data_IF_084822756866
#
_entry.id   IF_084822756866
#
_cell.length_a   1.000
_cell.length_b   1.000
_cell.length_c   1.000
_cell.angle_alpha   90.00
_cell.angle_beta   90.00
_cell.angle_gamma   90.00
#
_symmetry.space_group_name_H-M   'P 1'
#
loop_
_entity.id
_entity.type
_entity.pdbx_description
1 polymer ?
#
# COMPACT_ATOMS: atom_id res chain seq x y z
N UNK A 1 -1.05 -23.34 22.94
CA UNK A 1 -0.18 -23.41 21.95
C UNK A 1 1.42 -23.65 22.39
N UNK A 2 1.65 -24.80 21.46
CA UNK A 2 2.83 -25.39 21.48
C UNK A 2 3.90 -25.04 20.82
N UNK A 3 5.11 -24.02 21.44
CA UNK A 3 5.97 -23.21 20.81
C UNK A 3 6.61 -23.88 19.84
N UNK A 4 6.98 -25.12 19.65
CA UNK A 4 7.73 -25.95 19.09
C UNK A 4 7.32 -26.14 17.51
N UNK A 5 6.76 -26.02 16.77
CA UNK A 5 6.15 -26.01 15.66
C UNK A 5 6.45 -25.02 14.97
N UNK A 6 7.76 -24.03 15.02
CA UNK A 6 7.92 -22.66 14.00
C UNK A 6 8.90 -23.76 12.97
N UNK A 7 8.30 -23.77 11.68
CA UNK A 7 9.45 -23.92 10.87
C UNK A 7 9.95 -22.80 10.43
N UNK A 8 11.29 -22.87 9.65
CA UNK A 8 11.71 -21.66 9.19
C UNK A 8 11.77 -21.52 7.57
N UNK A 9 10.73 -20.53 7.51
CA UNK A 9 10.11 -19.99 6.53
C UNK A 9 11.39 -19.48 6.01
N UNK A 10 11.94 -19.93 4.72
CA UNK A 10 12.74 -19.23 3.66
C UNK A 10 12.01 -18.01 3.12
N UNK A 11 11.93 -16.68 3.09
CA UNK A 11 11.70 -15.95 1.80
C UNK A 11 12.49 -15.97 0.78
N UNK A 12 11.99 -16.19 -0.31
CA UNK A 12 12.87 -15.92 -1.71
C UNK A 12 12.22 -14.26 -1.87
N UNK A 13 13.38 -13.24 -1.86
CA UNK A 13 13.00 -11.81 -1.96
C UNK A 13 12.64 -12.31 -3.40
N UNK A 14 11.34 -11.88 -4.03
CA UNK A 14 11.07 -11.83 -5.44
C UNK A 14 10.22 -10.07 -5.46
N UNK A 15 11.03 -9.69 -5.80
CA UNK A 15 11.17 -8.37 -5.84
C UNK A 15 10.77 -7.93 -7.76
N UNK A 16 10.04 -6.89 -7.93
CA UNK A 16 9.92 -6.02 -9.57
C UNK A 16 11.74 -5.59 -9.26
N UNK A 17 12.27 -5.68 -10.82
CA UNK A 17 13.24 -5.18 -10.99
C UNK A 17 13.30 -3.36 -10.57
N UNK A 18 14.70 -3.06 -10.16
CA UNK A 18 14.76 -1.14 -9.85
C UNK A 18 15.49 -1.12 -11.00
N UNK A 19 15.58 0.43 -11.49
CA UNK A 19 16.62 1.14 -12.24
C UNK A 19 18.14 0.90 -10.87
N UNK A 20 18.93 0.47 -11.79
CA UNK A 20 20.53 0.85 -10.95
C UNK A 20 20.65 1.77 -9.97
N UNK A 21 19.69 3.32 -10.15
CA UNK A 21 20.70 4.14 -9.58
C UNK A 21 19.18 4.06 -8.23
N UNK A 22 18.00 3.12 -8.63
CA UNK A 22 16.83 3.18 -7.34
C UNK A 22 17.52 1.71 -6.60
N UNK A 23 18.22 0.64 -7.16
CA UNK A 23 18.57 -0.85 -6.32
C UNK A 23 19.85 -0.35 -5.39
N UNK A 24 20.55 0.84 -5.18
CA UNK A 24 21.92 0.78 -4.56
C UNK A 24 21.45 1.36 -3.64
N UNK A 25 19.77 1.91 -3.19
CA UNK A 25 19.92 2.50 -2.02
C UNK A 25 18.01 2.19 -2.16
N UNK A 26 17.36 1.37 -1.55
CA UNK A 26 16.06 1.19 -1.31
C UNK A 26 15.01 2.21 -0.42
N UNK A 27 16.04 2.94 0.70
CA UNK A 27 15.39 3.73 1.38
C UNK A 27 15.06 2.76 2.65
N UNK A 28 14.05 3.76 3.16
CA UNK A 28 13.50 3.67 4.69
C UNK A 28 12.20 2.14 4.31
N UNK A 29 11.87 1.89 6.01
CA UNK A 29 10.11 1.18 5.65
C UNK A 29 10.41 -0.21 5.03
N UNK A 30 11.47 -1.08 5.59
CA UNK A 30 12.14 -2.25 4.68
C UNK A 30 12.32 -2.32 3.08
N UNK A 31 12.80 -1.55 2.72
CA UNK A 31 13.25 -0.42 1.25
C UNK A 31 11.79 -0.52 -0.01
N UNK A 32 10.90 -0.17 0.66
CA UNK A 32 9.60 -0.33 0.04
C UNK A 32 9.57 1.34 -0.97
N UNK A 33 10.20 2.26 -0.39
CA UNK A 33 10.04 4.03 -0.80
C UNK A 33 10.82 3.65 -2.50
N UNK A 34 12.00 3.03 -2.70
CA UNK A 34 12.17 2.90 -4.10
C UNK A 34 11.61 2.09 -4.97
N UNK A 35 10.88 1.42 -4.61
CA UNK A 35 9.65 0.69 -4.96
C UNK A 35 8.09 2.11 -5.59
N UNK A 36 8.14 2.45 -4.85
CA UNK A 36 6.63 3.36 -4.62
C UNK A 36 6.92 4.95 -5.28
N UNK A 37 8.14 4.87 -5.08
CA UNK A 37 8.83 6.07 -6.00
C UNK A 37 8.96 5.72 -7.87
N UNK A 38 9.34 4.60 -7.90
CA UNK A 38 9.74 4.27 -9.37
C UNK A 38 8.39 4.28 -9.97
N UNK A 39 7.90 3.16 -9.34
CA UNK A 39 5.89 2.67 -9.85
C UNK A 39 4.97 4.40 -9.95
N UNK A 40 5.19 5.69 -9.58
CA UNK A 40 4.81 6.46 -9.37
C UNK A 40 5.29 7.14 -10.64
N UNK A 41 6.80 7.46 -10.82
CA UNK A 41 7.40 8.24 -11.63
C UNK A 41 7.05 7.55 -13.34
N UNK A 42 7.24 6.30 -13.20
CA UNK A 42 7.13 5.65 -14.23
C UNK A 42 5.61 5.21 -14.64
N UNK A 43 4.95 5.73 -14.25
CA UNK A 43 3.00 5.54 -14.36
C UNK A 43 2.94 6.87 -14.90
N UNK A 44 3.63 7.93 -14.61
CA UNK A 44 3.64 9.33 -15.55
C UNK A 44 4.35 8.94 -16.74
N UNK A 45 5.60 8.94 -16.58
CA UNK A 45 6.18 8.73 -18.28
C UNK A 45 5.75 7.75 -19.36
N UNK A 46 4.86 6.90 -18.11
CA UNK A 46 4.09 6.13 -19.07
C UNK A 46 2.55 6.04 -20.13
N UNK A 47 2.01 7.60 -19.44
CA UNK A 47 0.43 7.89 -19.39
C UNK A 47 -0.35 7.14 -19.18
N UNK A 48 0.19 6.24 -17.85
CA UNK A 48 -0.96 5.02 -17.80
C UNK A 48 -1.23 5.38 -16.16
N UNK A 49 -2.39 4.98 -15.56
CA UNK A 49 -3.14 4.87 -13.94
C UNK A 49 -2.00 4.24 -13.27
N UNK A 50 -1.38 5.26 -12.28
CA UNK A 50 -0.66 4.36 -11.32
C UNK A 50 -1.21 3.51 -10.50
N UNK A 51 -0.66 2.42 -10.20
CA UNK A 51 -0.97 1.72 -9.04
C UNK A 51 -1.80 1.91 -7.94
N UNK A 52 -1.21 3.09 -7.28
CA UNK A 52 -1.64 3.69 -5.98
C UNK A 52 -2.19 5.02 -6.81
N UNK A 53 -3.35 4.53 -7.53
CA UNK A 53 -4.43 5.90 -7.87
C UNK A 53 -5.44 6.31 -6.47
N UNK A 54 -6.30 7.61 -7.05
CA UNK A 54 -7.04 8.05 -6.33
C UNK A 54 -7.94 7.46 -5.28
N UNK A 55 -8.54 5.98 -6.40
CA UNK A 55 -9.34 5.05 -6.04
C UNK A 55 -9.02 4.33 -4.86
N UNK A 56 -7.76 4.12 -4.67
CA UNK A 56 -7.05 3.39 -4.22
C UNK A 56 -6.58 3.77 -2.81
N UNK A 57 -6.04 5.22 -2.91
CA UNK A 57 -6.09 6.39 -1.89
C UNK A 57 -7.04 6.07 -1.01
N UNK A 58 -8.14 6.96 -1.40
CA UNK A 58 -9.54 6.63 -1.34
C UNK A 58 -9.94 5.03 0.00
N UNK A 59 -9.69 4.48 -0.51
CA UNK A 59 -9.82 2.71 0.15
C UNK A 59 -8.82 2.84 1.56
N UNK A 60 -7.75 2.82 1.06
CA UNK A 60 -7.10 3.35 2.50
C UNK A 60 -7.23 4.51 3.55
N UNK A 61 -7.27 5.16 3.08
CA UNK A 61 -7.67 6.65 4.11
C UNK A 61 -9.39 6.64 4.66
N UNK A 62 -10.41 6.70 3.69
CA UNK A 62 -11.71 6.56 4.16
C UNK A 62 -12.20 5.71 5.43
N UNK A 63 -11.86 4.64 5.70
CA UNK A 63 -11.69 3.51 6.85
C UNK A 63 -11.49 4.39 8.54
N UNK A 64 -9.66 5.31 8.36
CA UNK A 64 -9.37 5.86 9.05
C UNK A 64 -10.41 7.10 9.47
N UNK A 65 -11.13 7.94 8.79
CA UNK A 65 -11.66 9.36 9.19
C UNK A 65 -13.15 8.57 9.81
N UNK A 66 -14.09 7.51 9.24
CA UNK A 66 -15.43 6.75 9.34
C UNK A 66 -14.60 6.38 10.88
N UNK A 67 -13.45 5.52 11.09
CA UNK A 67 -12.88 4.71 12.35
C UNK A 67 -13.23 6.09 13.58
N UNK A 68 -12.62 7.40 13.26
CA UNK A 68 -12.21 8.39 13.72
C UNK A 68 -13.74 9.16 14.31
N UNK A 69 -14.91 9.15 13.25
CA UNK A 69 -16.46 9.66 13.50
C UNK A 69 -16.95 8.38 14.56
N UNK A 70 -16.59 7.36 14.54
CA UNK A 70 -17.17 6.33 14.99
C UNK A 70 -16.42 6.31 16.35
N UNK A 71 -14.96 6.60 16.98
CA UNK A 71 -14.84 7.07 18.31
C UNK A 71 -15.59 7.69 18.68
N UNK A 72 -15.91 8.83 17.88
CA UNK A 72 -16.56 10.73 18.61
C UNK A 72 -18.33 9.66 19.05
N UNK A 73 -18.48 8.91 18.60
CA UNK A 73 -20.27 8.11 19.07
C UNK A 73 -19.94 6.66 19.63
N UNK A 74 -18.77 6.80 20.63
CA UNK A 74 -18.89 5.62 21.59
C UNK A 74 -18.74 4.49 20.76
N UNK A 75 -17.95 4.40 19.80
CA UNK A 75 -17.82 2.85 18.56
C UNK A 75 -19.12 2.43 17.81
N UNK A 76 -19.85 3.37 17.45
CA UNK A 76 -21.14 3.60 16.86
C UNK A 76 -20.54 2.52 15.91
N UNK A 77 -21.27 1.52 14.58
CA UNK A 77 -20.92 0.68 13.60
C UNK A 77 -21.34 2.47 12.19
N UNK A 78 -20.58 2.55 11.86
CA UNK A 78 -20.95 3.71 10.23
C UNK A 78 -19.98 2.63 9.47
N UNK A 79 -21.17 3.15 8.16
CA UNK A 79 -21.08 2.48 6.82
C UNK A 79 -19.52 3.55 6.36
N UNK A 80 -18.70 2.61 5.53
CA UNK A 80 -17.54 3.32 4.93
C UNK A 80 -17.92 3.10 3.21
N UNK A 81 -17.92 4.99 3.15
CA UNK A 81 -18.53 5.18 1.60
C UNK A 81 -17.63 4.85 0.49
N UNK A 82 -18.05 4.19 -0.53
CA UNK A 82 -17.25 3.88 -1.54
C UNK A 82 -17.78 4.73 -3.20
N UNK A 83 -16.44 4.62 -3.48
CA UNK A 83 -16.36 6.13 -4.91
C UNK A 83 -16.12 5.13 -5.95
N UNK A 84 -16.39 3.49 -6.08
CA UNK A 84 -16.35 2.88 -7.30
C UNK A 84 -15.01 2.47 -7.64
N UNK A 85 -14.68 2.35 -9.12
CA UNK A 85 -13.50 1.97 -9.50
C UNK A 85 -13.04 3.07 -10.61
N UNK A 86 -11.85 3.00 -10.64
CA UNK A 86 -11.01 3.90 -11.83
C UNK A 86 -11.26 3.79 -12.94
N UNK A 87 -11.51 4.64 -14.00
CA UNK A 87 -11.60 4.45 -15.12
C UNK A 87 -10.29 3.78 -15.78
N UNK A 88 -10.90 2.97 -17.53
CA UNK A 88 -10.48 2.23 -18.03
C UNK A 88 -9.42 2.93 -19.04
#
# INVERSE_FOLDING_TARGET
>A
MNKNSMEDVILTKKHEPLPEMLSSDLGGHGGSHAYLIHEFVDSVNRERLPRINVWQAVRYCAPGFVAHESALKDGELLKIPDWGTPPN
#
